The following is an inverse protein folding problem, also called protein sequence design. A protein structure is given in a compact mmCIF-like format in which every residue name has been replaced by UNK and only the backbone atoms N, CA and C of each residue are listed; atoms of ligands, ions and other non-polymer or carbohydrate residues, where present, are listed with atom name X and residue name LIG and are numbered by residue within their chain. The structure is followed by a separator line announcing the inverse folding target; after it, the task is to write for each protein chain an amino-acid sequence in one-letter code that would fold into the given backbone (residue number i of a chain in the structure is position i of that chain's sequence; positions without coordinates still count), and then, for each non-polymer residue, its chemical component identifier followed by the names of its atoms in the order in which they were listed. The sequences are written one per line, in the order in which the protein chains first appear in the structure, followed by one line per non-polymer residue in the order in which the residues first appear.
data_IF_143904718004
#
_entry.id   IF_143904718004
#
_cell.length_a   1.000
_cell.length_b   1.000
_cell.length_c   1.000
_cell.angle_alpha   90.00
_cell.angle_beta   90.00
_cell.angle_gamma   90.00
#
_symmetry.space_group_name_H-M   'P 1'
#
loop_
_entity.id
_entity.type
_entity.pdbx_description
1 polymer ?
#
# COMPACT_ATOMS: atom_id res chain seq x y z
N UNK A 1 -42.57 32.97 48.47
CA UNK A 1 -41.86 34.29 47.14
C UNK A 1 -39.99 33.38 47.46
N UNK A 2 -39.67 32.78 46.63
CA UNK A 2 -38.51 32.29 46.23
C UNK A 2 -37.81 33.33 45.95
N UNK A 3 -36.67 33.25 46.66
CA UNK A 3 -35.23 34.20 46.09
C UNK A 3 -34.02 33.43 45.29
N UNK A 4 -34.20 33.79 43.84
CA UNK A 4 -33.69 33.17 43.18
C UNK A 4 -31.88 33.78 43.01
N UNK A 5 -30.96 32.97 43.92
CA UNK A 5 -29.60 33.33 43.95
C UNK A 5 -28.90 33.00 42.82
N UNK A 6 -29.01 33.73 41.51
CA UNK A 6 -28.06 33.89 40.22
C UNK A 6 -26.69 34.18 41.13
N UNK A 7 -25.13 33.26 40.57
CA UNK A 7 -24.12 34.13 40.30
C UNK A 7 -24.19 35.07 39.32
N UNK A 8 -23.70 36.31 39.81
CA UNK A 8 -23.14 36.90 38.14
C UNK A 8 -21.98 36.78 38.18
N UNK A 9 -21.49 36.89 36.49
CA UNK A 9 -20.75 36.41 35.87
C UNK A 9 -18.94 37.20 36.29
N UNK A 10 -17.92 36.40 36.01
CA UNK A 10 -16.57 36.48 36.74
C UNK A 10 -16.20 38.48 36.46
N UNK A 11 -15.58 38.50 37.45
CA UNK A 11 -15.33 40.58 37.16
C UNK A 11 -14.35 40.70 36.27
N UNK A 12 -14.07 41.80 35.43
CA UNK A 12 -13.21 41.50 34.69
C UNK A 12 -12.01 42.03 34.81
N UNK A 13 -10.96 40.87 34.09
CA UNK A 13 -9.21 41.27 35.00
C UNK A 13 -8.25 42.50 34.19
N UNK A 14 -8.68 42.99 33.09
CA UNK A 14 -8.18 43.60 32.58
C UNK A 14 -9.18 44.28 31.29
N UNK A 15 -8.78 45.30 31.32
CA UNK A 15 -9.91 46.28 29.60
C UNK A 15 -9.37 45.78 28.72
N UNK A 16 -8.10 45.23 28.17
CA UNK A 16 -7.71 44.63 27.13
C UNK A 16 -7.30 43.51 27.24
N UNK A 17 -8.08 42.69 25.93
CA UNK A 17 -7.53 41.21 25.66
C UNK A 17 -6.06 40.97 25.53
N UNK A 18 -5.69 40.35 26.38
CA UNK A 18 -3.81 39.81 26.04
C UNK A 18 -4.13 39.10 24.59
N UNK A 19 -2.93 39.40 23.88
CA UNK A 19 -2.52 38.56 22.03
C UNK A 19 -3.11 37.40 22.85
N UNK A 20 -3.42 36.55 21.90
CA UNK A 20 -3.16 35.08 21.66
C UNK A 20 -1.93 34.84 21.44
N UNK A 21 -1.04 33.93 22.12
CA UNK A 21 -0.20 33.18 21.34
C UNK A 21 0.13 31.77 21.68
N UNK A 22 -0.23 30.98 20.62
CA UNK A 22 -0.03 29.86 20.44
C UNK A 22 1.27 29.64 20.80
N UNK A 23 1.76 28.43 22.14
CA UNK A 23 2.99 27.81 21.87
C UNK A 23 3.31 26.81 21.10
N UNK A 24 2.17 26.49 20.36
CA UNK A 24 2.52 25.68 18.83
C UNK A 24 2.11 26.46 17.80
N UNK A 25 2.69 26.92 17.41
CA UNK A 25 2.61 28.01 15.67
C UNK A 25 2.42 26.95 14.91
N UNK A 26 1.12 26.98 14.08
CA UNK A 26 1.34 26.06 12.75
C UNK A 26 2.18 26.31 12.07
N UNK A 27 3.15 25.13 11.57
CA UNK A 27 4.13 25.21 10.76
C UNK A 27 3.27 24.59 9.10
N UNK A 28 3.86 25.27 8.24
CA UNK A 28 3.68 24.76 6.80
C UNK A 28 4.32 23.61 6.58
N UNK A 29 3.92 22.24 7.05
CA UNK A 29 4.87 21.03 6.57
C UNK A 29 4.40 20.66 5.42
N UNK A 30 5.64 20.05 5.08
CA UNK A 30 5.65 19.25 3.66
C UNK A 30 4.72 18.18 4.06
N UNK A 31 4.15 17.33 2.92
CA UNK A 31 3.11 16.67 3.08
C UNK A 31 3.48 15.28 4.33
N UNK A 32 2.80 14.86 4.72
CA UNK A 32 3.36 13.79 5.55
C UNK A 32 3.89 12.83 4.97
N UNK A 33 3.27 12.55 3.78
CA UNK A 33 4.48 11.55 2.90
C UNK A 33 5.51 11.23 2.81
N UNK A 34 5.88 12.86 2.85
CA UNK A 34 7.17 12.78 1.90
C UNK A 34 8.06 13.01 3.50
N UNK A 35 7.69 13.29 4.70
CA UNK A 35 8.14 13.51 5.72
C UNK A 35 9.26 12.66 6.47
N UNK A 36 10.23 12.98 6.59
CA UNK A 36 11.47 11.76 7.57
C UNK A 36 10.42 10.79 8.91
N UNK A 37 10.71 9.53 8.94
CA UNK A 37 10.04 9.04 9.94
C UNK A 37 9.98 9.39 11.35
N UNK A 38 10.80 10.17 11.35
CA UNK A 38 11.82 10.48 12.99
C UNK A 38 10.98 12.22 13.19
N UNK A 39 10.37 12.33 12.08
CA UNK A 39 10.27 13.85 12.38
C UNK A 39 8.34 13.67 13.08
N UNK A 40 8.13 14.67 14.19
CA UNK A 40 6.94 13.89 15.15
C UNK A 40 5.34 14.91 14.65
N UNK A 41 5.94 15.46 13.64
CA UNK A 41 5.06 16.05 12.60
C UNK A 41 4.45 15.64 11.33
N UNK A 42 4.78 14.31 11.21
CA UNK A 42 4.68 13.10 10.25
C UNK A 42 3.42 12.57 10.82
N UNK A 43 2.22 13.32 10.57
CA UNK A 43 0.91 12.54 10.65
C UNK A 43 -0.30 13.72 10.23
N UNK A 44 -1.63 13.19 10.22
CA UNK A 44 -2.29 14.02 9.55
C UNK A 44 -3.93 14.13 10.97
N UNK A 45 -3.89 15.50 10.64
CA UNK A 45 -4.55 16.33 11.85
C UNK A 45 -6.15 15.29 11.30
N UNK A 46 -6.60 15.29 12.81
CA UNK A 46 -8.20 14.87 12.79
C UNK A 46 -9.23 15.60 11.85
N UNK A 47 -9.77 14.51 11.17
CA UNK A 47 -11.24 15.17 10.30
C UNK A 47 -10.23 15.06 8.92
N UNK A 48 -8.86 14.40 8.99
CA UNK A 48 -8.36 14.10 7.61
C UNK A 48 -9.15 14.02 7.07
N UNK A 49 -10.07 13.81 5.29
CA UNK A 49 -10.57 12.80 4.67
C UNK A 49 -9.94 12.09 3.61
N UNK A 50 -8.85 12.45 3.31
CA UNK A 50 -8.00 11.91 1.70
C UNK A 50 -7.65 10.41 2.56
N UNK A 51 -7.50 9.76 1.76
CA UNK A 51 -6.73 8.11 1.49
C UNK A 51 -5.34 8.70 2.52
N UNK A 52 -5.46 7.20 3.27
CA UNK A 52 -3.84 7.44 4.26
C UNK A 52 -3.66 5.62 4.03
N UNK A 53 -2.59 5.49 3.45
CA UNK A 53 -2.20 3.90 3.30
C UNK A 53 -1.67 3.06 4.90
N UNK A 54 -2.37 1.79 4.55
CA UNK A 54 -2.06 1.44 6.13
C UNK A 54 -3.02 1.66 7.26
N UNK A 55 -3.55 2.80 7.12
CA UNK A 55 -4.34 3.13 8.40
C UNK A 55 -5.48 1.96 8.81
N UNK A 56 -6.00 1.41 8.03
CA UNK A 56 -7.70 0.49 8.18
C UNK A 56 -7.09 -0.59 8.87
N UNK A 57 -5.76 -1.03 8.85
CA UNK A 57 -5.82 -2.45 10.13
C UNK A 57 -4.81 -1.82 11.50
N UNK A 58 -5.30 -0.25 11.79
CA UNK A 58 -4.14 0.57 12.57
C UNK A 58 -5.28 1.02 14.02
N UNK A 59 -5.76 0.60 14.66
CA UNK A 59 -6.79 0.67 15.74
C UNK A 59 -6.38 0.99 17.29
N UNK A 60 -7.61 2.10 17.99
CA UNK A 60 -7.68 1.69 19.40
C UNK A 60 -6.39 2.60 19.90
N UNK A 61 -5.98 3.67 18.94
CA UNK A 61 -5.11 4.89 19.58
C UNK A 61 -5.82 6.30 18.83
N UNK A 62 -4.95 6.86 19.33
CA UNK A 62 -5.48 9.34 18.44
C UNK A 62 -5.25 8.90 17.08
N UNK A 63 -5.99 9.64 16.23
CA UNK A 63 -5.75 9.63 14.55
C UNK A 63 -3.98 10.24 14.18
N UNK A 64 -4.00 11.10 14.78
CA UNK A 64 -2.51 11.51 14.81
C UNK A 64 -1.36 10.48 15.05
N UNK A 65 -1.68 9.50 15.88
CA UNK A 65 -0.85 8.67 16.72
C UNK A 65 -0.72 7.22 15.42
N UNK A 66 -1.99 6.93 14.56
CA UNK A 66 -2.47 6.08 13.97
C UNK A 66 -1.82 6.14 12.60
N UNK A 67 -1.89 7.31 12.25
CA UNK A 67 -1.65 7.73 10.72
C UNK A 67 -0.21 8.08 10.56
N UNK A 68 0.80 8.33 11.96
CA UNK A 68 2.04 7.97 12.03
C UNK A 68 2.23 6.95 11.89
N UNK A 69 1.96 5.88 12.71
CA UNK A 69 2.58 4.65 12.73
C UNK A 69 2.52 4.03 10.94
N UNK A 70 1.19 4.09 10.11
CA UNK A 70 0.41 4.16 8.81
C UNK A 70 1.67 4.21 7.81
N UNK A 71 1.55 5.34 8.07
CA UNK A 71 3.10 6.14 7.08
C UNK A 71 4.12 5.05 7.03
N UNK A 72 4.78 5.22 8.22
CA UNK A 72 6.20 4.37 9.11
C UNK A 72 6.20 3.21 8.94
N UNK A 73 4.90 2.49 8.87
CA UNK A 73 4.89 0.89 7.86
C UNK A 73 5.04 0.82 6.92
N UNK A 74 4.12 1.56 5.90
CA UNK A 74 3.95 1.82 4.46
C UNK A 74 5.43 1.95 3.58
N UNK A 75 6.45 3.03 4.65
CA UNK A 75 7.55 3.43 4.05
C UNK A 75 8.50 2.14 4.42
N UNK A 76 8.53 1.67 5.51
CA UNK A 76 8.93 0.21 5.13
C UNK A 76 8.83 -1.18 4.49
N UNK A 77 7.73 -0.90 4.22
CA UNK A 77 7.32 -1.98 3.13
C UNK A 77 7.98 -1.52 1.67
N UNK A 78 8.07 -0.59 1.27
CA UNK A 78 8.56 0.15 -0.07
C UNK A 78 9.86 0.03 -0.18
N UNK A 79 10.85 -0.25 0.78
CA UNK A 79 12.29 -0.68 1.06
C UNK A 79 12.56 -2.08 0.83
N UNK A 80 11.35 -2.97 1.67
CA UNK A 80 11.31 -4.92 1.46
C UNK A 80 11.14 -5.04 0.20
N UNK A 81 10.54 -4.43 -0.67
CA UNK A 81 10.03 -4.84 -2.18
C UNK A 81 11.70 -4.29 -3.00
N UNK A 82 12.77 -3.61 -2.68
CA UNK A 82 13.49 -2.89 -3.21
C UNK A 82 14.86 -3.97 -2.89
N UNK A 83 14.49 -4.56 -1.58
CA UNK A 83 15.95 -5.76 -1.42
C UNK A 83 15.56 -6.97 -1.29
N UNK A 84 14.45 -6.85 -2.20
CA UNK A 84 13.83 -8.71 -2.63
C UNK A 84 14.21 -7.82 -4.63
N UNK A 85 14.35 -6.93 -4.95
CA UNK A 85 15.19 -6.16 -6.25
C UNK A 85 16.59 -5.80 -6.49
N UNK A 86 17.63 -6.73 -5.26
CA UNK A 86 18.59 -6.26 -5.36
C UNK A 86 19.43 -7.36 -6.86
N UNK A 87 19.36 -6.73 -7.85
CA UNK A 87 20.09 -6.52 -8.95
C UNK A 87 19.92 -5.26 -10.00
N UNK A 88 20.99 -3.93 -10.06
CA UNK A 88 21.24 -3.25 -10.79
C UNK A 88 20.22 -2.23 -11.40
N UNK A 89 20.35 -1.02 -11.23
CA UNK A 89 19.14 -0.30 -11.74
C UNK A 89 19.24 -0.37 -13.77
N UNK A 90 18.52 -0.38 -14.17
CA UNK A 90 18.35 0.66 -15.45
C UNK A 90 17.12 1.05 -15.68
N UNK A 91 17.03 2.03 -15.82
CA UNK A 91 15.57 3.17 -16.09
C UNK A 91 15.18 2.70 -17.26
N UNK A 92 13.85 2.24 -17.23
CA UNK A 92 12.86 1.66 -18.29
C UNK A 92 12.02 1.04 -17.56
N UNK A 93 10.85 1.32 -17.43
CA UNK A 93 9.65 0.50 -17.89
C UNK A 93 9.71 -0.95 -17.39
N UNK A 94 9.27 -1.03 -15.78
CA UNK A 94 9.28 -2.11 -14.41
C UNK A 94 7.69 -2.28 -14.45
N UNK A 95 7.22 -2.75 -15.52
CA UNK A 95 5.27 -3.07 -15.25
C UNK A 95 5.72 -4.55 -14.34
N UNK A 96 4.57 -4.67 -13.56
CA UNK A 96 4.60 -6.17 -12.68
C UNK A 96 5.07 -6.84 -13.07
N UNK A 97 6.22 -7.66 -12.51
CA UNK A 97 6.73 -8.88 -12.84
C UNK A 97 5.18 -9.75 -12.96
N UNK A 98 4.75 -10.02 -14.50
CA UNK A 98 3.45 -11.03 -14.76
C UNK A 98 3.91 -12.45 -14.24
N UNK A 99 3.44 -12.79 -12.89
CA UNK A 99 3.91 -14.01 -12.37
C UNK A 99 2.93 -15.22 -13.39
N UNK A 100 3.74 -16.08 -14.07
CA UNK A 100 3.12 -16.91 -14.63
C UNK A 100 1.93 -17.72 -14.32
N UNK A 101 1.18 -17.47 -15.18
CA UNK A 101 -0.20 -18.14 -14.89
C UNK A 101 -0.40 -19.61 -14.63
N UNK A 102 0.68 -20.12 -15.40
CA UNK A 102 0.57 -21.60 -15.65
C UNK A 102 2.07 -22.10 -15.03
N UNK A 103 1.74 -23.26 -14.66
CA UNK A 103 3.32 -24.05 -14.13
C UNK A 103 4.16 -23.94 -14.98
N UNK A 104 5.49 -23.67 -14.73
CA UNK A 104 6.75 -24.23 -15.94
C UNK A 104 7.54 -25.59 -16.01
N UNK A 105 7.11 -26.47 -15.22
CA UNK A 105 8.12 -27.82 -14.50
C UNK A 105 7.04 -28.64 -14.55
N UNK A 106 5.59 -28.90 -14.83
CA UNK A 106 4.76 -29.76 -15.18
C UNK A 106 3.72 -29.34 -15.86
N UNK A 107 2.86 -30.51 -16.09
CA UNK A 107 1.48 -29.99 -17.19
C UNK A 107 0.75 -29.95 -16.06
N UNK A 108 -0.73 -29.04 -16.55
CA UNK A 108 -2.08 -28.71 -15.75
C UNK A 108 -2.89 -30.26 -15.52
N UNK A 109 -3.48 -30.22 -14.13
CA UNK A 109 -4.14 -31.15 -13.91
C UNK A 109 -5.59 -31.66 -14.69
N UNK A 110 -5.79 -32.64 -14.32
CA UNK A 110 -7.12 -33.09 -15.94
C UNK A 110 -7.73 -32.14 -15.09
N UNK A 111 -8.80 -32.23 -16.23
CA UNK A 111 -9.88 -31.29 -15.89
C UNK A 111 -10.18 -29.63 -15.55
N UNK A 112 -8.77 -29.54 -15.88
CA UNK A 112 -8.90 -27.87 -15.94
C UNK A 112 -9.47 -27.26 -16.89
N UNK A 113 -10.48 -26.47 -16.59
CA UNK A 113 -11.49 -25.79 -17.47
C UNK A 113 -10.77 -24.28 -18.07
N UNK A 114 -9.98 -23.94 -17.53
CA UNK A 114 -8.93 -22.66 -18.22
C UNK A 114 -8.72 -22.68 -19.87
N UNK A 115 -8.11 -22.12 -19.98
CA UNK A 115 -7.56 -21.39 -21.40
C UNK A 115 -5.90 -21.94 -21.32
N UNK A 116 -5.75 -22.85 -22.31
CA UNK A 116 -4.41 -23.40 -22.49
C UNK A 116 -3.55 -23.36 -23.50
N UNK A 117 -2.78 -22.12 -24.28
CA UNK A 117 -2.17 -21.81 -25.33
C UNK A 117 -1.38 -23.21 -25.79
N UNK A 118 -1.98 -22.80 -26.98
CA UNK A 118 -1.00 -24.03 -28.29
C UNK A 118 -2.02 -25.61 -27.62
N UNK A 119 -2.71 -25.80 -26.59
CA UNK A 119 -2.94 -27.11 -26.38
C UNK A 119 -4.38 -27.80 -27.44
N UNK A 120 -5.10 -27.00 -28.10
CA UNK A 120 -5.33 -27.25 -29.35
C UNK A 120 -4.90 -27.90 -30.37
N UNK A 121 -3.34 -28.00 -30.78
CA UNK A 121 -2.63 -28.45 -31.52
C UNK A 121 -1.29 -29.81 -31.18
N UNK A 122 -1.99 -30.29 -30.39
CA UNK A 122 -1.44 -30.94 -29.93
C UNK A 122 -2.41 -32.43 -29.23
N UNK A 123 -1.70 -33.78 -29.37
CA UNK A 123 -2.70 -34.36 -29.74
C UNK A 123 -1.79 -36.21 -29.08
N UNK A 124 -2.61 -37.29 -29.11
CA UNK A 124 -1.45 -38.43 -28.61
C UNK A 124 -1.20 -38.99 -27.40
N UNK A 125 -0.80 -37.82 -26.26
CA UNK A 125 -0.58 -38.03 -25.16
C UNK A 125 -1.26 -37.77 -24.26
N UNK A 126 -1.14 -38.38 -23.12
CA UNK A 126 -2.16 -37.62 -21.45
C UNK A 126 -2.21 -36.21 -21.50
N UNK A 127 -3.23 -35.38 -21.32
CA UNK A 127 -3.22 -34.38 -20.57
C UNK A 127 -2.52 -33.74 -19.97
N UNK A 128 -2.14 -34.31 -19.21
CA UNK A 128 -0.18 -33.27 -18.17
C UNK A 128 0.74 -33.10 -19.32
N UNK A 129 0.93 -34.37 -20.40
CA UNK A 129 2.05 -34.10 -21.77
C UNK A 129 1.48 -33.49 -22.39
N UNK A 130 0.49 -33.22 -22.55
CA UNK A 130 -0.08 -32.10 -24.03
C UNK A 130 -0.37 -30.97 -23.44
N UNK A 131 0.09 -30.41 -22.22
CA UNK A 131 -0.61 -29.25 -21.33
C UNK A 131 0.78 -28.85 -21.13
N UNK A 132 1.71 -29.49 -20.47
CA UNK A 132 3.50 -29.55 -20.50
C UNK A 132 3.77 -28.84 -21.81
N UNK A 133 3.93 -29.86 -22.90
CA UNK A 133 4.47 -29.70 -24.15
C UNK A 133 3.61 -28.25 -24.87
N UNK A 134 2.57 -27.69 -24.78
CA UNK A 134 1.98 -26.32 -24.95
C UNK A 134 2.11 -25.43 -24.17
N UNK A 135 3.04 -25.65 -23.21
CA UNK A 135 3.39 -24.38 -22.32
C UNK A 135 4.63 -24.21 -22.40
N UNK A 136 5.21 -25.39 -22.82
CA UNK A 136 6.82 -25.18 -23.03
C UNK A 136 7.53 -24.90 -24.23
N UNK A 137 8.57 -25.62 -24.67
CA UNK A 137 8.89 -24.56 -25.59
C UNK A 137 8.21 -24.60 -27.18
N UNK A 138 8.15 -23.46 -27.50
CA UNK A 138 7.48 -23.25 -28.75
C UNK A 138 7.67 -24.21 -29.94
N UNK A 139 6.61 -24.86 -30.75
CA UNK A 139 6.54 -25.34 -31.96
C UNK A 139 7.62 -24.99 -32.69
N UNK A 140 7.98 -23.99 -32.69
CA UNK A 140 9.24 -24.15 -33.62
C UNK A 140 10.70 -23.95 -33.09
N UNK A 141 10.68 -23.90 -31.77
CA UNK A 141 11.91 -24.82 -31.06
C UNK A 141 12.10 -26.06 -31.17
N UNK A 142 11.01 -26.57 -30.74
CA UNK A 142 10.66 -28.18 -31.05
C UNK A 142 11.52 -28.66 -32.14
N UNK A 143 11.00 -28.35 -33.27
CA UNK A 143 11.13 -28.42 -34.71
C UNK A 143 12.63 -27.79 -35.28
N UNK A 144 13.17 -26.98 -34.45
CA UNK A 144 14.86 -27.04 -34.73
C UNK A 144 15.53 -27.70 -34.06
N UNK A 145 15.30 -28.71 -33.60
CA UNK A 145 16.14 -30.15 -32.13
C UNK A 145 15.95 -30.91 -33.04
N UNK A 146 15.05 -31.54 -33.89
CA UNK A 146 15.05 -32.67 -34.67
C UNK A 146 15.80 -32.87 -36.36
#
# INVERSE_FOLDING_TARGET
LLTVNYKTPLKVITANPVPYRSLHPYKVLTSPYFMQNEDPDKHFISGYKGHVPRVQFLLGSSYPTITNCALIEFNQMGNKSKCLTGNSVSEGETLPRIRHIYPSEMGMMPQYTGHIPGHKYQFGHTFGHLTHDALGMSTIKKQAMD
#
